data_IF_261017609803
#
_entry.id   IF_261017609803
#
_cell.length_a   1.000
_cell.length_b   1.000
_cell.length_c   1.000
_cell.angle_alpha   90.00
_cell.angle_beta   90.00
_cell.angle_gamma   90.00
#
_symmetry.space_group_name_H-M   'P 1'
#
loop_
_entity.id
_entity.type
_entity.pdbx_description
1 polymer ?
#
# COMPACT_ATOMS: atom_id res chain seq x y z
N UNK A 1 5.47 -7.96 26.10
CA UNK A 1 5.56 -6.65 25.96
C UNK A 1 4.37 -6.51 25.28
N UNK A 2 3.46 -5.29 25.46
CA UNK A 2 3.07 -4.71 25.19
C UNK A 2 3.41 -4.22 23.46
N UNK A 3 2.80 -4.73 22.63
CA UNK A 3 3.52 -4.03 21.29
C UNK A 3 3.33 -2.94 21.04
N UNK A 4 3.59 -1.86 20.63
CA UNK A 4 3.33 -0.59 20.31
C UNK A 4 2.68 -0.87 18.78
N UNK A 5 1.22 -0.40 18.89
CA UNK A 5 0.33 0.13 17.55
C UNK A 5 0.72 0.23 16.57
N UNK A 6 1.24 -0.86 15.87
CA UNK A 6 1.71 -0.67 14.11
C UNK A 6 0.99 -0.12 13.10
N UNK A 7 1.08 0.93 12.28
CA UNK A 7 0.71 1.94 11.69
C UNK A 7 0.52 1.16 10.40
N UNK A 8 -0.67 0.96 9.64
CA UNK A 8 -0.58 0.04 8.54
C UNK A 8 -0.31 0.80 7.08
N UNK A 9 0.80 0.80 6.61
CA UNK A 9 0.52 1.45 5.46
C UNK A 9 0.71 0.71 4.28
N UNK A 10 0.72 1.61 2.87
CA UNK A 10 0.41 0.72 1.91
C UNK A 10 1.14 1.36 0.59
N UNK A 11 1.28 0.64 -0.70
CA UNK A 11 2.08 1.13 -1.53
C UNK A 11 1.47 1.16 -2.78
N UNK A 12 2.22 2.04 -3.68
CA UNK A 12 1.38 2.78 -4.92
C UNK A 12 2.52 2.78 -5.85
N UNK A 13 2.32 2.12 -6.87
CA UNK A 13 3.03 2.40 -8.38
C UNK A 13 3.00 4.11 -8.77
N UNK A 14 4.46 4.12 -9.28
CA UNK A 14 4.60 5.45 -9.64
C UNK A 14 4.45 5.98 -11.03
N UNK A 15 5.01 5.15 -11.65
CA UNK A 15 4.56 5.00 -13.38
C UNK A 15 4.15 4.52 -13.80
N UNK A 16 3.66 4.51 -15.30
CA UNK A 16 3.49 3.02 -15.84
C UNK A 16 4.56 2.03 -15.90
N UNK A 17 4.51 0.90 -15.73
CA UNK A 17 5.14 -0.35 -15.88
C UNK A 17 4.84 -1.07 -16.90
N UNK A 18 5.42 -1.97 -17.62
CA UNK A 18 4.84 -3.11 -18.13
C UNK A 18 5.78 -4.39 -18.42
N UNK A 19 5.70 -5.48 -17.17
CA UNK A 19 6.92 -6.53 -17.62
C UNK A 19 6.17 -7.90 -18.06
N UNK A 20 6.95 -9.28 -19.14
CA UNK A 20 6.57 -10.03 -19.27
C UNK A 20 7.44 -10.95 -19.26
N UNK A 21 7.26 -12.10 -18.00
CA UNK A 21 7.86 -13.21 -18.52
C UNK A 21 7.45 -14.15 -19.41
N UNK A 22 7.78 -14.77 -20.26
CA UNK A 22 8.56 -15.66 -21.46
C UNK A 22 8.49 -17.52 -20.63
N UNK A 23 7.68 -18.18 -21.04
CA UNK A 23 7.95 -19.55 -21.06
C UNK A 23 9.22 -20.21 -21.71
N UNK A 24 9.68 -20.95 -21.03
CA UNK A 24 11.05 -21.48 -21.55
C UNK A 24 12.17 -20.53 -21.44
N UNK A 25 12.34 -19.09 -21.12
CA UNK A 25 13.31 -18.57 -21.00
C UNK A 25 13.62 -18.38 -19.03
N UNK A 26 15.30 -18.46 -18.65
CA UNK A 26 15.76 -18.89 -17.42
C UNK A 26 15.06 -17.17 -17.44
N UNK A 27 14.93 -17.68 -16.05
CA UNK A 27 14.68 -18.17 -14.87
C UNK A 27 12.93 -18.67 -14.47
N UNK A 28 12.39 -18.46 -15.63
CA UNK A 28 11.04 -18.80 -15.40
C UNK A 28 10.93 -20.30 -15.48
N UNK A 29 10.72 -21.43 -14.23
CA UNK A 29 10.28 -22.82 -13.87
C UNK A 29 8.89 -22.94 -14.30
N UNK A 30 8.13 -22.13 -14.49
CA UNK A 30 6.74 -22.22 -14.85
C UNK A 30 6.44 -22.38 -16.43
N UNK A 31 5.41 -23.61 -16.83
CA UNK A 31 4.99 -23.73 -18.04
C UNK A 31 3.60 -22.04 -18.53
N UNK A 32 4.17 -21.22 -18.31
CA UNK A 32 3.36 -20.33 -18.32
C UNK A 32 4.36 -18.82 -18.97
N UNK A 33 3.57 -17.99 -20.11
CA UNK A 33 4.19 -16.89 -20.33
C UNK A 33 2.82 -15.92 -19.53
N UNK A 34 3.46 -14.76 -19.26
CA UNK A 34 2.43 -13.79 -18.68
C UNK A 34 2.89 -12.40 -18.45
N UNK A 35 2.34 -11.77 -19.47
CA UNK A 35 2.24 -9.93 -19.38
C UNK A 35 1.65 -9.06 -18.74
N UNK A 36 2.17 -8.09 -18.16
CA UNK A 36 1.08 -7.35 -16.82
C UNK A 36 1.68 -6.18 -17.06
N UNK A 37 0.66 -4.94 -16.75
CA UNK A 37 0.94 -3.50 -17.41
C UNK A 37 0.35 -3.03 -15.68
N UNK A 38 1.74 -1.98 -15.35
CA UNK A 38 0.78 -1.56 -13.94
C UNK A 38 0.42 -0.25 -14.24
N UNK A 39 -0.41 0.64 -14.08
CA UNK A 39 -0.54 2.37 -14.45
C UNK A 39 -0.99 2.84 -13.23
N UNK A 40 -0.49 3.58 -12.18
CA UNK A 40 -0.91 4.47 -11.22
C UNK A 40 -2.05 5.14 -11.83
N UNK A 41 -3.34 5.26 -10.25
CA UNK A 41 -4.27 5.91 -10.43
C UNK A 41 -4.14 7.02 -9.65
N UNK A 42 -4.85 7.47 -9.65
CA UNK A 42 -5.36 9.22 -8.59
C UNK A 42 -5.98 8.25 -7.25
N UNK A 43 -5.08 9.17 -6.27
CA UNK A 43 -5.58 8.42 -4.44
C UNK A 43 -6.80 7.94 -4.06
N UNK A 44 -6.87 7.04 -3.55
CA UNK A 44 -7.97 6.40 -3.12
C UNK A 44 -9.35 5.67 -4.43
N UNK A 45 -8.48 5.59 -5.68
CA UNK A 45 -9.36 5.20 -6.87
C UNK A 45 -9.28 3.34 -6.88
N UNK A 46 -8.68 2.77 -5.63
CA UNK A 46 -7.87 1.44 -5.27
C UNK A 46 -7.67 1.02 -6.00
N UNK A 47 -8.26 -1.22 -6.44
CA UNK A 47 -7.25 -1.59 -7.41
C UNK A 47 -7.84 -1.94 -8.18
N UNK A 48 -7.95 -1.89 -9.81
CA UNK A 48 -8.56 -1.95 -10.95
C UNK A 48 -7.80 -3.36 -11.61
N UNK A 49 -8.51 -4.27 -11.59
CA UNK A 49 -8.19 -5.29 -13.18
C UNK A 49 -8.79 -5.31 -14.56
N UNK A 50 -8.09 -5.56 -15.23
CA UNK A 50 -8.56 -4.87 -16.53
C UNK A 50 -7.63 -6.69 -17.52
N UNK A 51 -8.27 -7.00 -17.94
CA UNK A 51 -7.88 -8.34 -18.76
C UNK A 51 -8.17 -8.21 -20.06
N UNK A 52 -7.24 -7.94 -21.41
CA UNK A 52 -7.05 -7.71 -23.06
C UNK A 52 -6.97 -8.70 -23.19
N UNK A 53 -6.78 -10.27 -22.79
CA UNK A 53 -6.56 -12.09 -23.31
C UNK A 53 -7.63 -12.30 -23.40
N UNK A 54 -8.57 -12.25 -24.69
CA UNK A 54 -9.97 -13.04 -24.91
C UNK A 54 -10.03 -14.61 -24.31
N UNK A 55 -10.99 -14.55 -23.88
CA UNK A 55 -11.59 -15.76 -23.15
C UNK A 55 -11.46 -16.85 -24.28
N UNK A 56 -11.55 -16.72 -25.91
CA UNK A 56 -11.27 -17.79 -26.67
C UNK A 56 -10.42 -17.96 -26.92
N UNK A 57 -8.92 -17.31 -26.20
CA UNK A 57 -7.70 -18.08 -26.87
C UNK A 57 -7.23 -18.24 -25.53
N UNK A 58 -7.34 -17.88 -24.57
CA UNK A 58 -7.17 -19.08 -22.90
C UNK A 58 -8.11 -18.16 -22.25
N UNK A 59 -8.88 -19.92 -21.43
CA UNK A 59 -9.97 -20.15 -21.01
C UNK A 59 -10.15 -19.22 -19.83
N UNK A 60 -11.77 -19.32 -19.02
CA UNK A 60 -11.71 -18.34 -17.31
C UNK A 60 -10.94 -19.00 -16.82
N UNK A 61 -11.05 -20.06 -16.64
CA UNK A 61 -9.59 -20.80 -15.33
C UNK A 61 -8.43 -20.33 -15.27
N UNK A 62 -7.40 -20.48 -16.54
CA UNK A 62 -6.39 -19.55 -16.65
C UNK A 62 -6.50 -18.39 -15.96
N UNK A 63 -7.63 -17.17 -16.59
CA UNK A 63 -7.65 -15.61 -16.42
C UNK A 63 -8.33 -15.75 -15.22
N UNK A 64 -8.70 -16.60 -14.36
CA UNK A 64 -9.09 -16.46 -12.90
C UNK A 64 -7.99 -17.02 -12.14
N UNK A 65 -7.40 -17.80 -12.52
CA UNK A 65 -5.82 -18.13 -11.95
C UNK A 65 -4.99 -16.85 -11.56
N UNK A 66 -4.89 -16.32 -12.84
CA UNK A 66 -4.20 -14.89 -13.16
C UNK A 66 -4.58 -14.11 -12.11
N UNK A 67 -5.60 -13.76 -12.36
CA UNK A 67 -6.37 -12.86 -11.41
C UNK A 67 -6.25 -13.31 -9.95
N UNK A 68 -6.39 -13.97 -9.22
CA UNK A 68 -6.10 -14.77 -8.13
C UNK A 68 -4.48 -14.71 -7.83
N UNK A 69 -3.39 -14.21 -8.20
CA UNK A 69 -2.56 -14.51 -8.53
C UNK A 69 -1.49 -13.27 -8.36
N UNK A 70 -2.75 -11.83 -9.10
CA UNK A 70 -2.18 -10.95 -8.71
C UNK A 70 -2.74 -10.40 -7.69
N UNK A 71 -4.13 -10.88 -7.27
CA UNK A 71 -4.62 -10.38 -5.85
C UNK A 71 -3.79 -10.92 -4.36
N UNK A 72 -3.31 -11.95 -4.90
CA UNK A 72 -2.11 -12.28 -3.84
C UNK A 72 -1.26 -11.85 -3.99
N UNK A 73 -0.12 -11.10 -5.16
CA UNK A 73 0.98 -10.29 -5.42
C UNK A 73 0.47 -8.84 -4.79
N UNK A 74 -0.65 -8.36 -4.77
CA UNK A 74 -1.16 -7.14 -4.63
C UNK A 74 -1.05 -6.84 -2.91
N UNK A 75 -1.61 -7.71 -2.35
CA UNK A 75 -1.62 -8.35 -0.43
C UNK A 75 0.24 -7.50 -0.10
N UNK A 76 1.17 -8.06 -0.48
CA UNK A 76 2.47 -7.40 -0.29
C UNK A 76 3.41 -6.74 -1.44
N UNK A 77 3.36 -5.86 -1.47
CA UNK A 77 4.36 -4.84 -2.53
C UNK A 77 6.01 -5.11 -2.21
N UNK A 78 6.38 -4.27 -2.72
CA UNK A 78 8.19 -3.97 -2.32
C UNK A 78 8.36 -3.87 -1.05
N UNK A 79 7.72 -2.58 -0.32
CA UNK A 79 8.22 -2.69 0.97
C UNK A 79 7.20 -3.66 2.12
N UNK A 80 6.40 -4.79 1.33
CA UNK A 80 5.83 -4.96 2.09
C UNK A 80 4.46 -5.04 2.43
N UNK A 81 3.81 -4.20 2.27
CA UNK A 81 2.38 -3.64 2.14
C UNK A 81 1.59 -3.81 0.97
N UNK A 82 0.15 -3.52 1.34
CA UNK A 82 -0.84 -3.95 0.12
C UNK A 82 -0.31 -2.44 -0.71
N UNK A 83 -0.83 -2.75 -2.03
CA UNK A 83 -0.67 -2.32 -3.22
C UNK A 83 -1.91 -1.51 -3.41
N UNK A 84 -1.97 -0.09 -4.00
CA UNK A 84 -3.18 0.27 -4.23
C UNK A 84 -3.07 1.40 -5.25
N UNK A 85 -4.09 1.76 -5.28
CA UNK A 85 -4.44 3.34 -6.43
C UNK A 85 -3.15 2.74 -7.98
N UNK A 86 -4.19 1.78 -8.21
CA UNK A 86 -3.47 1.12 -9.60
C UNK A 86 -4.23 0.64 -10.50
N UNK A 87 -4.49 0.57 -11.88
CA UNK A 87 -4.75 -0.05 -12.97
C UNK A 87 -3.81 -1.57 -12.82
N UNK A 88 -4.14 -2.68 -13.19
CA UNK A 88 -3.38 -3.95 -13.57
C UNK A 88 -4.22 -4.59 -14.86
N UNK A 89 -3.57 -4.52 -16.25
CA UNK A 89 -4.06 -5.22 -16.90
C UNK A 89 -3.62 -6.64 -17.39
N UNK A 90 -4.40 -7.60 -17.95
CA UNK A 90 -3.57 -8.78 -18.40
C UNK A 90 -3.54 -8.79 -19.81
N UNK A 91 -1.60 -8.42 -20.58
CA UNK A 91 -1.95 -7.93 -21.61
C UNK A 91 -1.87 -8.78 -22.63
N UNK A 92 -0.77 -10.09 -21.87
CA UNK A 92 -0.48 -11.49 -22.82
C UNK A 92 -0.37 -12.38 -21.91
N UNK A 93 -0.84 -13.64 -22.61
CA UNK A 93 -0.38 -14.65 -22.13
C UNK A 93 -0.32 -16.02 -23.11
N UNK A 94 0.72 -16.81 -22.73
CA UNK A 94 0.91 -18.06 -23.51
C UNK A 94 1.06 -18.93 -22.83
N UNK A 95 0.44 -20.27 -23.39
CA UNK A 95 0.54 -22.08 -22.87
C UNK A 95 1.03 -22.90 -23.69
N UNK A 96 0.61 -24.11 -23.15
CA UNK A 96 1.44 -25.03 -23.87
C UNK A 96 0.62 -25.98 -23.12
N UNK A 97 -0.52 -26.69 -24.22
CA UNK A 97 -1.34 -28.18 -24.20
C UNK A 97 -0.14 -29.47 -24.64
N UNK A 98 -0.11 -29.93 -23.11
CA UNK A 98 -0.58 -30.33 -22.09
C UNK A 98 -0.58 -29.86 -20.91
N UNK A 99 0.95 -29.54 -20.84
CA UNK A 99 1.80 -29.10 -19.31
C UNK A 99 1.54 -27.88 -18.58
N UNK A 100 0.65 -26.95 -19.54
CA UNK A 100 0.16 -25.94 -19.08
C UNK A 100 -0.60 -25.81 -17.90
N UNK A 101 -0.67 -25.59 -16.50
CA UNK A 101 -1.96 -25.37 -15.72
C UNK A 101 -2.24 -24.33 -14.87
N UNK A 102 -3.50 -24.01 -14.85
CA UNK A 102 -3.85 -22.84 -14.07
C UNK A 102 -3.22 -22.36 -12.61
N UNK A 103 -2.58 -23.57 -12.15
CA UNK A 103 -1.79 -23.12 -11.14
C UNK A 103 -0.43 -22.83 -11.14
N UNK A 104 0.08 -22.92 -12.20
CA UNK A 104 1.43 -22.01 -12.93
C UNK A 104 1.42 -20.79 -13.11
N UNK A 105 0.46 -20.10 -13.80
CA UNK A 105 -0.49 -18.83 -13.95
C UNK A 105 -0.32 -18.32 -12.55
N UNK A 106 -1.06 -19.06 -11.59
CA UNK A 106 -1.39 -18.24 -10.44
C UNK A 106 -0.37 -18.11 -9.66
N UNK A 107 0.87 -19.02 -9.71
CA UNK A 107 2.47 -18.61 -9.01
C UNK A 107 3.34 -17.73 -10.16
N UNK A 108 2.91 -17.93 -11.55
CA UNK A 108 3.55 -17.03 -12.01
C UNK A 108 3.65 -15.54 -11.95
N UNK A 109 1.88 -15.13 -11.67
CA UNK A 109 1.27 -13.73 -11.74
C UNK A 109 1.92 -12.93 -10.79
N UNK A 110 2.20 -12.98 -9.67
CA UNK A 110 2.50 -12.44 -8.43
C UNK A 110 4.13 -11.62 -8.70
N UNK A 111 4.69 -12.87 -9.53
CA UNK A 111 6.08 -12.78 -9.92
C UNK A 111 5.87 -11.44 -10.80
N UNK A 112 5.16 -11.84 -11.95
CA UNK A 112 5.49 -10.83 -12.62
C UNK A 112 4.89 -9.63 -12.57
N UNK A 113 3.82 -9.21 -11.92
CA UNK A 113 3.70 -8.14 -10.85
C UNK A 113 4.69 -7.15 -10.12
N UNK A 114 5.67 -7.77 -9.48
CA UNK A 114 6.57 -7.98 -8.71
C UNK A 114 7.69 -6.95 -9.39
N UNK A 115 7.85 -7.55 -10.53
CA UNK A 115 9.08 -7.06 -11.49
C UNK A 115 8.28 -5.77 -12.13
N UNK A 116 6.74 -5.73 -12.38
CA UNK A 116 6.40 -4.47 -13.14
C UNK A 116 6.53 -3.39 -12.23
N UNK A 117 6.01 -3.72 -10.75
CA UNK A 117 5.73 -2.48 -10.01
C UNK A 117 7.52 -2.40 -9.38
N UNK A 118 8.38 -3.19 -9.49
CA UNK A 118 9.61 -2.61 -9.41
C UNK A 118 10.62 -1.65 -10.72
N UNK A 119 10.18 -1.64 -12.25
CA UNK A 119 10.18 -0.90 -12.73
C UNK A 119 9.08 0.07 -12.94
N UNK A 120 8.48 0.02 -12.29
CA UNK A 120 7.31 1.63 -12.09
C UNK A 120 7.74 2.38 -11.06
N UNK A 121 8.49 1.80 -9.52
CA UNK A 121 8.81 2.06 -8.86
C UNK A 121 7.83 2.50 -7.53
N UNK A 122 7.85 2.49 -5.96
CA UNK A 122 6.60 2.29 -5.64
C UNK A 122 7.00 3.39 -4.60
N UNK A 123 5.85 4.14 -3.95
CA UNK A 123 5.84 5.10 -3.01
C UNK A 123 5.08 4.90 -2.14
N UNK A 124 5.67 4.74 -0.69
CA UNK A 124 4.68 4.33 0.44
C UNK A 124 3.92 5.16 0.74
N UNK A 125 2.40 4.51 1.66
CA UNK A 125 1.31 5.47 1.48
C UNK A 125 1.34 5.39 3.37
N UNK A 126 1.07 6.63 4.01
CA UNK A 126 0.67 6.38 5.17
C UNK A 126 -0.43 7.00 5.88
N UNK A 127 -1.42 6.46 6.70
CA UNK A 127 -2.45 6.95 6.65
C UNK A 127 -2.61 8.39 7.30
N UNK A 128 -3.12 8.92 7.14
CA UNK A 128 -3.83 10.43 7.81
C UNK A 128 -5.21 10.11 8.48
N UNK A 129 -5.29 10.73 9.50
CA UNK A 129 -6.91 11.00 10.92
C UNK A 129 -6.82 12.39 10.44
N UNK A 130 -7.82 12.41 10.30
CA UNK A 130 -8.95 14.27 10.89
C UNK A 130 -9.10 13.98 12.75
N UNK A 131 -8.39 14.79 13.07
CA UNK A 131 -8.55 15.25 14.43
C UNK A 131 -9.36 16.32 14.95
N UNK A 132 -10.48 15.97 15.67
CA UNK A 132 -10.57 17.06 16.89
C UNK A 132 -9.94 16.67 17.81
N UNK A 133 -9.41 18.43 18.47
CA UNK A 133 -9.00 18.33 19.37
C UNK A 133 -9.60 19.32 20.69
N UNK A 134 -9.74 18.87 21.70
CA UNK A 134 -10.71 20.08 22.74
C UNK A 134 -9.77 19.94 23.98
N UNK A 135 -9.12 21.36 24.11
CA UNK A 135 -8.43 21.96 25.41
C UNK A 135 -8.76 23.59 25.95
N UNK A 136 -8.42 23.58 26.83
CA UNK A 136 -8.92 24.42 28.40
C UNK A 136 -8.21 26.00 27.00
N UNK A 137 -8.77 27.17 27.07
CA UNK A 137 -8.30 28.11 26.51
C UNK A 137 -6.84 28.73 26.61
N UNK A 138 -6.38 28.32 27.84
CA UNK A 138 -5.17 28.57 28.55
C UNK A 138 -4.57 28.25 27.45
N UNK A 139 -4.42 26.84 27.21
CA UNK A 139 -3.15 26.18 26.80
C UNK A 139 -3.35 26.29 24.76
N UNK A 140 -4.08 27.40 24.56
CA UNK A 140 -4.37 27.52 22.69
C UNK A 140 -2.83 27.83 22.01
N UNK A 141 -1.64 28.89 22.76
CA UNK A 141 -0.91 29.08 22.48
C UNK A 141 -0.22 27.63 21.99
N UNK A 142 0.41 27.06 22.78
CA UNK A 142 1.44 25.66 23.24
C UNK A 142 0.88 25.01 21.83
N UNK A 143 -0.87 24.55 22.11
CA UNK A 143 -1.21 22.97 21.51
C UNK A 143 -0.82 23.55 19.81
N UNK A 144 -1.06 24.81 18.99
CA UNK A 144 -1.01 25.36 17.99
C UNK A 144 0.10 25.39 17.18
N UNK A 145 1.45 25.50 18.40
CA UNK A 145 2.92 25.43 18.11
C UNK A 145 3.53 24.20 18.28
N UNK A 146 2.44 23.31 19.07
CA UNK A 146 3.41 21.71 19.19
C UNK A 146 2.50 21.26 17.90
N UNK A 147 1.64 20.85 17.62
CA UNK A 147 0.95 20.62 15.97
C UNK A 147 1.82 20.10 15.09
N UNK A 148 2.42 21.62 14.33
CA UNK A 148 4.00 20.74 13.64
C UNK A 148 5.24 19.88 14.10
N UNK A 149 5.27 19.90 15.15
CA UNK A 149 6.15 19.36 15.46
C UNK A 149 5.86 17.51 15.56
N UNK A 150 4.16 17.30 15.64
CA UNK A 150 3.70 16.16 15.31
C UNK A 150 3.58 15.70 13.60
N UNK A 151 3.91 16.93 12.75
CA UNK A 151 3.74 16.68 11.64
C UNK A 151 1.94 17.04 11.24
N UNK A 152 1.28 17.74 12.35
CA UNK A 152 -0.36 17.87 12.15
C UNK A 152 -0.48 19.27 11.69
N UNK A 153 -1.34 19.39 10.72
CA UNK A 153 -2.37 20.33 10.08
C UNK A 153 -2.96 20.97 10.20
N UNK A 154 -3.30 22.39 11.08
CA UNK A 154 -4.47 22.58 11.42
C UNK A 154 -4.85 23.28 10.61
N UNK A 155 -6.51 22.99 10.08
CA UNK A 155 -7.61 23.40 9.32
C UNK A 155 -8.02 24.67 9.97
N UNK A 156 -8.80 24.43 10.92
CA UNK A 156 -9.78 25.42 11.73
C UNK A 156 -9.49 25.67 12.93
N UNK A 157 -9.61 26.86 13.85
CA UNK A 157 -9.43 26.59 14.99
C UNK A 157 -11.08 27.66 15.66
N UNK A 158 -11.46 27.10 16.39
CA UNK A 158 -12.70 27.92 17.20
C UNK A 158 -12.40 27.80 18.58
N UNK A 159 -12.74 28.96 19.30
CA UNK A 159 -12.44 29.89 20.50
C UNK A 159 -14.40 29.79 21.19
N UNK A 160 -14.19 28.69 21.80
CA UNK A 160 -15.26 29.09 22.70
C UNK A 160 -14.60 29.75 24.61
N UNK A 161 -15.97 30.03 24.94
CA UNK A 161 -15.87 30.50 26.37
C UNK A 161 -14.81 30.02 27.04
N UNK A 162 -14.25 29.03 27.55
CA UNK A 162 -13.73 28.23 28.17
C UNK A 162 -13.04 27.20 27.61
N UNK A 163 -13.13 26.97 25.96
CA UNK A 163 -12.19 25.79 25.61
C UNK A 163 -12.16 26.50 23.80
N UNK A 164 -11.13 25.90 23.80
CA UNK A 164 -10.29 25.74 22.20
C UNK A 164 -10.50 24.66 21.37
N UNK A 165 -11.21 24.34 20.05
CA UNK A 165 -11.71 23.09 19.15
C UNK A 165 -10.81 23.65 17.64
N UNK A 166 -9.38 22.49 17.85
CA UNK A 166 -8.42 22.57 17.18
C UNK A 166 -9.51 21.39 15.91
N UNK A 167 -9.50 21.54 14.46
CA UNK A 167 -9.68 20.35 13.39
C UNK A 167 -8.64 20.42 12.63
N UNK A 168 -8.14 19.53 12.29
CA UNK A 168 -7.24 19.34 11.20
C UNK A 168 -6.62 18.11 10.81
N UNK A 169 -5.69 17.49 10.08
CA UNK A 169 -4.79 16.34 9.82
C UNK A 169 -4.07 16.01 10.63
N UNK A 170 -3.54 14.43 10.83
CA UNK A 170 -1.97 14.47 11.39
C UNK A 170 -1.96 13.03 11.22
N UNK A 171 -1.02 12.23 10.66
CA UNK A 171 -0.53 11.14 10.14
C UNK A 171 -0.57 10.32 11.75
N UNK A 172 -0.76 9.37 11.16
CA UNK A 172 -1.53 8.06 12.23
C UNK A 172 -0.37 7.59 13.07
N UNK A 173 1.07 7.86 12.57
CA UNK A 173 1.89 7.73 13.74
C UNK A 173 2.98 8.39 14.44
N UNK A 174 2.38 9.90 14.42
CA UNK A 174 2.43 10.66 15.38
C UNK A 174 0.97 10.81 16.36
N UNK A 175 -0.16 10.32 16.41
CA UNK A 175 -1.04 10.92 16.83
C UNK A 175 -0.79 10.56 18.59
N UNK A 176 -0.42 8.98 18.72
CA UNK A 176 -0.43 8.77 20.49
C UNK A 176 0.60 9.31 20.84
N UNK A 177 1.60 9.64 20.26
CA UNK A 177 2.41 10.67 21.34
C UNK A 177 2.04 12.17 21.51
N UNK A 178 1.27 12.76 20.38
CA UNK A 178 0.60 14.07 20.62
C UNK A 178 -0.21 13.66 21.57
N UNK A 179 -1.28 12.89 21.47
CA UNK A 179 -2.22 12.82 22.47
C UNK A 179 -1.34 12.33 24.45
N UNK A 180 -0.42 11.97 24.35
CA UNK A 180 0.51 11.71 25.67
C UNK A 180 0.73 12.88 26.38
N UNK A 181 1.71 14.41 25.36
CA UNK A 181 1.75 15.14 25.51
C UNK A 181 0.54 16.29 25.68
N UNK A 182 0.10 16.25 25.01
CA UNK A 182 -1.03 16.59 25.27
C UNK A 182 -1.97 16.76 26.55
N UNK A 183 -2.07 15.57 26.67
CA UNK A 183 -2.55 15.16 27.93
C UNK A 183 -2.13 15.23 29.70
N UNK A 184 -0.59 15.47 28.76
CA UNK A 184 0.42 15.52 30.23
C UNK A 184 0.39 17.17 30.09
N UNK A 185 0.37 18.42 29.68
CA UNK A 185 0.29 19.66 29.46
C UNK A 185 -0.91 20.10 29.99
N UNK A 186 -2.34 19.59 29.56
CA UNK A 186 -3.45 19.88 29.78
C UNK A 186 -3.69 19.51 31.72
N UNK A 187 -2.52 18.71 31.95
CA UNK A 187 -3.65 18.36 33.59
C UNK A 187 -4.39 16.95 33.31
N UNK A 188 -4.71 16.53 31.90
CA UNK A 188 -5.87 15.14 31.38
C UNK A 188 -7.00 16.50 31.02
N UNK A 189 -6.88 17.48 30.99
CA UNK A 189 -8.11 18.51 30.50
C UNK A 189 -8.62 18.25 29.27
N UNK A 190 -7.46 17.79 28.74
CA UNK A 190 -8.16 17.50 26.96
C UNK A 190 -8.28 15.80 26.40
N UNK A 191 -9.23 16.60 25.03
CA UNK A 191 -9.95 15.27 24.23
C UNK A 191 -9.64 15.30 23.31
N UNK A 192 -9.02 14.22 22.55
CA UNK A 192 -8.93 14.30 20.99
C UNK A 192 -9.37 13.12 20.56
N UNK A 193 -10.35 13.43 19.56
CA UNK A 193 -11.08 12.20 18.50
C UNK A 193 -10.54 12.21 17.75
N UNK A 194 -10.61 11.36 16.75
CA UNK A 194 -9.82 10.81 15.52
C UNK A 194 -10.21 9.84 14.68
N UNK A 195 -10.11 10.45 13.21
CA UNK A 195 -11.05 9.39 12.48
C UNK A 195 -10.00 9.32 11.24
N UNK A 196 -10.33 8.33 10.60
CA UNK A 196 -9.79 8.31 9.68
C UNK A 196 -9.77 8.62 8.32
N UNK A 197 -9.21 9.88 7.74
CA UNK A 197 -9.76 10.65 6.67
C UNK A 197 -8.88 10.03 5.29
N UNK A 198 -7.86 9.76 4.88
CA UNK A 198 -7.67 8.52 3.96
C UNK A 198 -5.94 8.30 3.84
N UNK A 199 -5.38 7.99 2.80
CA UNK A 199 -4.01 8.01 2.81
C UNK A 199 -3.31 8.84 2.21
N UNK A 200 -1.80 9.46 2.57
CA UNK A 200 -1.33 10.58 1.96
C UNK A 200 0.49 9.54 2.04
N UNK A 201 1.21 10.43 0.99
CA UNK A 201 2.49 10.29 0.73
C UNK A 201 2.83 10.00 2.07
N UNK A 202 3.75 8.94 1.94
CA UNK A 202 4.68 8.76 3.18
C UNK A 202 5.87 9.81 3.39
N UNK A 203 6.43 11.13 4.09
CA UNK A 203 7.62 11.74 4.25
C UNK A 203 8.55 10.77 4.95
N UNK A 204 9.59 11.01 4.42
CA UNK A 204 11.34 10.39 5.21
C UNK A 204 11.18 8.60 4.49
N UNK A 205 12.36 8.00 5.54
CA UNK A 205 11.99 6.52 5.46
C UNK A 205 11.11 5.39 4.89
N UNK A 206 11.02 5.23 3.72
CA UNK A 206 9.90 3.76 3.76
C UNK A 206 10.33 2.98 5.10
N UNK A 207 8.78 2.56 5.56
CA UNK A 207 8.93 1.38 6.73
C UNK A 207 8.76 0.51 5.79
N UNK A 208 9.42 -0.57 6.23
CA UNK A 208 9.56 -1.91 5.69
C UNK A 208 9.27 -3.19 6.31
N UNK A 209 7.97 -3.67 6.01
CA UNK A 209 7.77 -5.02 6.70
C UNK A 209 7.79 -5.87 6.09
N UNK A 210 8.52 -6.94 6.71
CA UNK A 210 9.14 -8.44 6.60
C UNK A 210 7.69 -9.00 5.61
N UNK A 211 7.86 -9.67 4.30
CA UNK A 211 6.74 -10.50 3.75
C UNK A 211 6.71 -11.51 4.49
N UNK A 212 5.20 -12.37 4.18
CA UNK A 212 4.48 -13.44 4.76
C UNK A 212 5.42 -14.26 3.68
N UNK A 213 6.08 -15.58 4.93
CA UNK A 213 6.77 -16.54 4.05
C UNK A 213 6.09 -17.11 3.51
N UNK A 214 6.52 -17.82 2.17
CA UNK A 214 5.92 -18.36 0.86
C UNK A 214 7.08 -19.30 -0.16
N UNK A 215 7.23 -20.49 0.67
CA UNK A 215 8.65 -21.70 0.39
C UNK A 215 8.47 -21.43 -1.23
N UNK A 216 7.13 -21.59 -1.67
CA UNK A 216 7.11 -22.03 -3.42
C UNK A 216 7.33 -20.59 -4.32
N UNK A 217 7.18 -19.56 -3.86
CA UNK A 217 6.88 -18.28 -4.44
C UNK A 217 8.69 -17.21 -4.09
N UNK A 218 8.92 -17.94 -2.62
CA UNK A 218 10.29 -17.38 -2.34
C UNK A 218 11.30 -17.87 -3.12
N UNK A 219 11.45 -19.50 -3.44
CA UNK A 219 12.41 -19.70 -4.60
C UNK A 219 12.53 -18.95 -5.63
N UNK A 220 11.42 -18.56 -6.09
CA UNK A 220 10.93 -17.89 -7.72
C UNK A 220 11.66 -16.86 -7.78
N UNK A 221 10.98 -16.30 -6.92
CA UNK A 221 11.36 -14.92 -6.82
C UNK A 221 13.51 -14.38 -6.58
N UNK A 222 13.55 -15.65 -5.29
CA UNK A 222 15.39 -15.67 -5.70
C UNK A 222 16.04 -15.68 -6.76
N UNK A 223 15.04 -16.96 -8.04
CA UNK A 223 16.17 -17.11 -9.14
C UNK A 223 15.93 -15.61 -10.00
N UNK A 224 14.76 -15.16 -10.21
CA UNK A 224 14.76 -13.62 -10.40
C UNK A 224 15.35 -12.74 -9.95
N UNK A 225 15.98 -12.55 -8.74
CA UNK A 225 17.00 -11.54 -8.11
C UNK A 225 18.12 -11.62 -8.00
N UNK A 226 18.52 -13.15 -8.70
CA UNK A 226 19.97 -12.94 -9.08
C UNK A 226 20.25 -13.00 -10.72
N UNK A 227 19.67 -11.92 -11.32
CA UNK A 227 20.13 -12.23 -12.96
C UNK A 227 19.58 -10.44 -12.79
N UNK A 228 19.23 -9.25 -12.04
CA UNK A 228 18.83 -8.15 -12.12
C UNK A 228 20.29 -7.75 -11.15
#
# INVERSE_FOLDING_TARGET
MVKEPTVIYMERPLKAASHTIHIEVPPNPFWASIGLSVTPLPLGSGVQYESRVSLGYLNQSFQNAVRDGIRYGLEQGLFGWNVTDCKICFEYGLYYSPVSTPADFRSLAPIVLEQALKESGTQLLEPYLSFTLYAPREYLSRAYHDAPKYCATIETVQVKKDEVVFTGEIPARCIQAYRTDLAFYTNGQSVCLTELKGYQAAVGKPVIQPRRPNSRLDKVRHMFSKIT
#
